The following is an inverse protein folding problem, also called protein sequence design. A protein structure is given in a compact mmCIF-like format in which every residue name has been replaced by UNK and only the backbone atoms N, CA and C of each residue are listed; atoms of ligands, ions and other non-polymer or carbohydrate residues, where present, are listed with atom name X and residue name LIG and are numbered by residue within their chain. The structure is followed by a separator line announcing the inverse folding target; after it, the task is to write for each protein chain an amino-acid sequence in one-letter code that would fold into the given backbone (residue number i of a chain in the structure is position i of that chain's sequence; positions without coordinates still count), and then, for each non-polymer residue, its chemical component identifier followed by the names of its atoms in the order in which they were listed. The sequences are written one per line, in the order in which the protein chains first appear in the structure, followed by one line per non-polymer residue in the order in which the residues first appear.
data_IF_666737093692
#
_entry.id   IF_666737093692
#
_cell.length_a   1.000
_cell.length_b   1.000
_cell.length_c   1.000
_cell.angle_alpha   90.00
_cell.angle_beta   90.00
_cell.angle_gamma   90.00
#
_symmetry.space_group_name_H-M   'P 1'
#
loop_
_entity.id
_entity.type
_entity.pdbx_description
1 polymer ?
#
# COMPACT_ATOMS: atom_id res chain seq x y z
N UNK A 1 2.98 -21.63 -32.29
CA UNK A 1 3.60 -20.77 -32.24
C UNK A 1 3.77 -19.70 -30.56
N UNK A 2 4.79 -19.77 -30.37
CA UNK A 2 4.63 -18.96 -29.00
C UNK A 2 5.54 -17.82 -28.32
N UNK A 3 5.08 -17.03 -27.81
CA UNK A 3 5.89 -15.91 -27.82
C UNK A 3 6.45 -16.10 -26.61
N UNK A 4 8.13 -16.12 -26.75
CA UNK A 4 9.20 -15.85 -25.41
C UNK A 4 9.32 -14.68 -25.49
N UNK A 5 8.59 -13.55 -24.23
CA UNK A 5 8.44 -12.78 -23.87
C UNK A 5 10.18 -12.52 -22.84
N UNK A 6 10.75 -11.38 -24.23
CA UNK A 6 12.68 -11.66 -23.62
C UNK A 6 12.29 -10.47 -22.61
N UNK A 7 12.16 -10.76 -21.45
CA UNK A 7 12.39 -10.24 -20.02
C UNK A 7 13.89 -9.37 -20.73
N UNK A 8 14.13 -8.12 -20.64
CA UNK A 8 15.20 -7.61 -20.78
C UNK A 8 16.52 -8.16 -19.46
N UNK A 9 17.28 -8.74 -19.32
CA UNK A 9 18.37 -9.23 -18.43
C UNK A 9 19.39 -7.89 -18.74
N UNK A 10 19.61 -7.26 -17.61
CA UNK A 10 20.65 -5.88 -17.93
C UNK A 10 22.51 -6.65 -17.50
N UNK A 11 22.45 -7.73 -18.53
CA UNK A 11 24.08 -8.27 -18.41
C UNK A 11 24.57 -7.01 -18.36
N UNK A 12 25.31 -6.83 -17.02
CA UNK A 12 27.01 -5.55 -17.09
C UNK A 12 27.84 -6.72 -17.48
N UNK A 13 27.72 -5.87 -19.24
CA UNK A 13 29.29 -6.35 -19.55
C UNK A 13 29.48 -5.70 -19.56
N UNK A 14 30.78 -6.01 -18.26
CA UNK A 14 31.91 -5.02 -17.94
C UNK A 14 32.83 -5.12 -18.71
N UNK A 15 33.29 -4.09 -20.08
CA UNK A 15 34.20 -3.54 -21.10
C UNK A 15 34.98 -4.38 -20.30
N UNK A 16 35.73 -5.43 -21.01
CA UNK A 16 36.95 -5.73 -21.11
C UNK A 16 38.40 -4.87 -21.53
N UNK A 17 37.95 -4.37 -22.03
CA UNK A 17 38.18 -3.41 -23.16
C UNK A 17 38.70 -2.12 -22.81
N UNK A 18 39.70 -1.57 -22.68
CA UNK A 18 40.40 -0.04 -21.63
C UNK A 18 40.06 1.16 -22.74
N UNK A 19 39.23 1.83 -22.64
CA UNK A 19 38.69 3.08 -23.60
C UNK A 19 40.04 3.50 -24.22
N UNK A 20 39.74 3.85 -26.00
CA UNK A 20 41.04 4.18 -26.96
C UNK A 20 41.48 5.09 -26.27
N UNK A 21 40.94 6.33 -25.64
CA UNK A 21 41.45 7.47 -24.71
C UNK A 21 42.54 6.86 -24.00
N UNK A 22 42.53 5.99 -22.93
CA UNK A 22 43.22 5.77 -22.07
C UNK A 22 44.52 4.84 -22.65
N UNK A 23 44.18 4.13 -23.70
CA UNK A 23 45.22 3.73 -24.13
C UNK A 23 46.27 4.76 -25.21
N UNK A 24 45.69 5.36 -25.71
CA UNK A 24 46.07 6.41 -26.31
C UNK A 24 47.13 7.39 -25.10
N UNK A 25 46.73 7.52 -23.80
CA UNK A 25 47.19 7.93 -22.98
C UNK A 25 48.71 7.22 -22.50
N UNK A 26 48.61 5.84 -22.16
CA UNK A 26 49.74 5.22 -21.69
C UNK A 26 50.63 5.59 -23.05
N UNK A 27 50.08 5.50 -24.38
CA UNK A 27 51.28 4.98 -25.23
C UNK A 27 51.88 6.38 -25.47
N UNK A 28 51.50 7.38 -25.07
CA UNK A 28 51.82 8.78 -25.25
C UNK A 28 52.83 9.21 -24.37
N UNK A 29 53.11 8.59 -23.59
CA UNK A 29 53.69 8.96 -21.75
C UNK A 29 55.25 8.08 -22.27
N UNK A 30 56.10 8.96 -22.47
CA UNK A 30 57.70 8.32 -22.00
C UNK A 30 58.31 8.32 -21.14
N UNK A 31 57.36 8.10 -19.56
CA UNK A 31 57.70 8.02 -18.53
C UNK A 31 58.22 6.42 -17.91
N UNK A 32 59.06 6.65 -17.27
CA UNK A 32 60.16 5.44 -16.28
C UNK A 32 58.72 4.67 -15.41
N UNK A 33 58.81 3.20 -15.12
CA UNK A 33 57.91 2.78 -14.74
C UNK A 33 56.91 3.24 -13.52
N UNK A 34 57.76 3.97 -12.64
CA UNK A 34 57.25 4.38 -11.16
C UNK A 34 56.37 6.12 -11.75
N UNK A 35 56.65 6.68 -12.41
CA UNK A 35 55.53 7.66 -12.78
C UNK A 35 54.62 7.87 -14.18
N UNK A 36 54.96 6.54 -15.00
CA UNK A 36 53.72 6.18 -15.63
C UNK A 36 52.87 5.33 -14.81
N UNK A 37 52.78 4.91 -13.76
CA UNK A 37 52.23 4.33 -12.37
C UNK A 37 51.18 5.41 -12.25
N UNK A 38 51.84 6.48 -11.64
CA UNK A 38 51.43 7.70 -10.91
C UNK A 38 50.28 8.82 -11.85
N UNK A 39 50.78 8.82 -13.20
CA UNK A 39 50.01 9.04 -14.22
C UNK A 39 48.62 8.64 -14.88
N UNK A 40 48.65 7.19 -14.82
CA UNK A 40 47.97 6.59 -14.96
C UNK A 40 46.62 6.81 -14.24
N UNK A 41 47.44 6.96 -12.47
CA UNK A 41 46.27 6.56 -11.55
C UNK A 41 45.23 8.36 -11.60
N UNK A 42 46.13 9.38 -11.88
CA UNK A 42 45.60 10.74 -12.03
C UNK A 42 44.56 10.60 -13.00
N UNK A 43 45.19 10.14 -14.18
CA UNK A 43 44.20 9.99 -15.55
C UNK A 43 42.92 9.61 -15.14
N UNK A 44 42.87 7.91 -14.49
CA UNK A 44 41.75 7.39 -13.84
C UNK A 44 41.15 8.51 -12.71
N UNK A 45 41.47 9.01 -12.15
CA UNK A 45 40.65 9.62 -10.98
C UNK A 45 39.95 10.91 -11.79
N UNK A 46 40.76 11.57 -12.34
CA UNK A 46 40.15 12.77 -13.65
C UNK A 46 38.93 11.87 -14.42
N UNK A 47 39.61 10.79 -15.02
CA UNK A 47 38.32 10.76 -15.51
C UNK A 47 36.36 9.98 -14.42
N UNK A 48 37.23 9.33 -13.82
CA UNK A 48 35.85 9.06 -12.57
C UNK A 48 35.38 10.37 -12.96
N UNK A 49 36.09 11.51 -12.06
CA UNK A 49 35.28 12.48 -11.72
C UNK A 49 34.40 13.02 -12.68
N UNK A 50 35.28 12.81 -13.86
CA UNK A 50 34.20 13.34 -14.76
C UNK A 50 32.98 12.48 -15.52
N UNK A 51 32.81 11.05 -15.75
CA UNK A 51 31.87 10.13 -15.84
C UNK A 51 30.99 10.70 -14.84
N UNK A 52 31.88 10.76 -12.81
CA UNK A 52 30.29 11.15 -12.11
C UNK A 52 29.41 12.09 -12.70
N UNK A 53 30.38 13.44 -12.57
CA UNK A 53 29.55 14.91 -13.42
C UNK A 53 28.41 14.50 -14.10
N UNK A 54 28.88 13.92 -15.22
CA UNK A 54 28.24 13.29 -16.57
C UNK A 54 27.09 12.59 -16.04
N UNK A 55 26.64 11.72 -15.27
CA UNK A 55 26.24 10.60 -15.00
C UNK A 55 24.86 11.14 -13.73
N UNK A 56 25.42 12.07 -13.09
CA UNK A 56 24.89 13.68 -12.33
C UNK A 56 23.59 13.89 -12.92
N UNK A 57 24.24 14.83 -14.17
CA UNK A 57 23.33 15.74 -15.14
C UNK A 57 22.44 15.15 -15.84
N UNK A 58 22.89 13.60 -16.47
CA UNK A 58 21.59 12.68 -16.66
C UNK A 58 20.62 12.52 -16.05
N UNK A 59 20.82 11.97 -14.37
CA UNK A 59 20.31 11.48 -13.80
C UNK A 59 19.47 13.01 -13.16
N UNK A 60 19.81 14.13 -12.98
CA UNK A 60 19.45 15.55 -12.64
C UNK A 60 18.26 15.68 -14.16
N UNK A 61 18.62 15.16 -15.40
CA UNK A 61 17.38 15.70 -16.47
C UNK A 61 16.46 14.36 -16.68
N UNK A 62 16.54 13.55 -16.21
CA UNK A 62 15.25 12.47 -16.01
C UNK A 62 14.62 12.49 -14.88
N UNK A 63 14.87 12.61 -13.99
CA UNK A 63 14.15 13.24 -12.63
C UNK A 63 13.16 14.33 -13.08
N UNK A 64 13.68 15.91 -13.68
CA UNK A 64 12.98 16.46 -13.97
C UNK A 64 11.89 16.10 -15.45
N UNK A 65 12.19 15.48 -16.15
CA UNK A 65 11.42 14.87 -17.06
C UNK A 65 10.73 14.21 -16.36
N UNK A 66 10.91 13.07 -15.46
CA UNK A 66 9.69 12.35 -15.11
C UNK A 66 8.84 13.21 -14.20
N UNK A 67 9.43 14.12 -13.29
CA UNK A 67 8.67 15.20 -12.54
C UNK A 67 7.48 16.05 -13.25
N UNK A 68 7.98 16.27 -14.73
CA UNK A 68 7.07 16.83 -15.59
C UNK A 68 6.02 15.70 -16.22
N UNK A 69 6.33 14.81 -16.66
CA UNK A 69 5.49 14.12 -16.91
C UNK A 69 4.35 13.46 -15.85
N UNK A 70 4.45 13.34 -14.46
CA UNK A 70 3.58 13.51 -13.16
C UNK A 70 2.99 14.71 -13.27
N UNK A 71 3.24 15.88 -13.06
CA UNK A 71 2.53 17.16 -13.15
C UNK A 71 2.13 17.02 -14.48
N UNK A 72 2.38 16.69 -15.80
CA UNK A 72 1.15 16.93 -16.91
C UNK A 72 -0.04 15.72 -16.17
N UNK A 73 0.24 14.80 -15.95
CA UNK A 73 -0.93 13.19 -15.76
C UNK A 73 -1.62 14.06 -14.33
N UNK A 74 -0.82 14.51 -13.31
CA UNK A 74 -1.99 15.41 -12.54
C UNK A 74 -2.70 16.40 -13.17
N UNK A 75 -2.32 17.06 -13.84
CA UNK A 75 -3.28 18.12 -14.57
C UNK A 75 -4.12 17.88 -15.37
N UNK A 76 -3.76 16.52 -16.35
CA UNK A 76 -4.59 15.97 -16.88
C UNK A 76 -6.20 15.04 -15.85
N UNK A 77 -5.39 14.45 -15.29
CA UNK A 77 -6.37 13.89 -14.53
C UNK A 77 -7.30 15.05 -13.24
N UNK A 78 -6.69 15.97 -12.84
CA UNK A 78 -7.52 17.30 -12.44
C UNK A 78 -8.80 18.01 -13.66
N UNK A 79 -8.32 17.48 -15.08
CA UNK A 79 -9.11 17.71 -15.73
C UNK A 79 -10.11 16.78 -16.27
N UNK A 80 -10.40 15.50 -15.78
CA UNK A 80 -11.11 14.16 -15.73
C UNK A 80 -11.29 13.97 -14.57
N UNK A 81 -11.48 15.18 -13.45
CA UNK A 81 -12.47 14.86 -12.12
C UNK A 81 -13.58 15.38 -12.77
N UNK A 82 -14.81 15.02 -13.04
CA UNK A 82 -15.93 15.52 -13.34
C UNK A 82 -16.11 16.09 -12.34
N UNK A 83 -16.27 17.28 -11.78
CA UNK A 83 -16.96 18.08 -11.37
C UNK A 83 -16.15 18.04 -9.89
N UNK A 84 -15.28 19.14 -9.08
CA UNK A 84 -15.53 18.87 -8.00
C UNK A 84 -16.80 19.49 -7.65
N UNK A 85 -17.40 19.14 -7.10
CA UNK A 85 -18.99 18.89 -7.08
C UNK A 85 -19.17 20.36 -5.73
N UNK A 86 -19.72 21.44 -6.47
CA UNK A 86 -19.86 22.29 -5.57
C UNK A 86 -20.46 22.15 -4.07
N UNK A 87 -19.78 22.96 -3.07
CA UNK A 87 -20.31 22.99 -1.83
C UNK A 87 -21.28 22.16 -1.34
N UNK A 88 -22.65 22.45 -1.98
CA UNK A 88 -24.04 22.37 -1.55
C UNK A 88 -24.24 20.81 -2.06
N UNK A 89 -23.57 20.41 -2.96
CA UNK A 89 -24.26 19.08 -3.62
C UNK A 89 -23.07 18.05 -3.01
N UNK A 90 -22.15 18.35 -2.13
CA UNK A 90 -20.82 17.47 -1.24
C UNK A 90 -22.09 17.50 0.13
N UNK A 91 -22.22 18.84 0.54
CA UNK A 91 -23.15 18.50 1.94
C UNK A 91 -24.15 17.80 2.05
N UNK A 92 -25.17 17.54 0.50
CA UNK A 92 -26.08 17.14 0.48
C UNK A 92 -25.87 15.17 0.84
N UNK A 93 -24.57 15.28 0.20
CA UNK A 93 -24.84 13.58 -0.03
C UNK A 93 -23.37 13.29 1.70
N UNK A 94 -22.91 14.12 1.91
CA UNK A 94 -22.83 14.19 3.82
C UNK A 94 -24.10 14.16 4.69
N UNK A 95 -24.56 14.42 4.71
CA UNK A 95 -26.06 14.81 5.31
C UNK A 95 -26.70 13.72 4.80
N UNK A 96 -27.06 13.38 3.74
CA UNK A 96 -27.76 11.92 3.20
C UNK A 96 -26.73 10.50 4.23
N UNK A 97 -25.28 10.73 4.34
CA UNK A 97 -24.51 9.52 4.79
C UNK A 97 -24.93 9.94 6.45
N UNK A 98 -25.01 10.86 6.70
CA UNK A 98 -25.45 11.44 8.05
C UNK A 98 -26.60 10.53 8.52
N UNK A 99 -27.58 10.56 7.99
CA UNK A 99 -29.05 10.28 8.04
C UNK A 99 -29.03 8.59 8.00
N UNK A 100 -28.62 8.54 6.95
CA UNK A 100 -28.11 6.89 6.70
C UNK A 100 -27.80 6.32 8.03
N UNK A 101 -26.40 6.40 8.32
CA UNK A 101 -25.82 6.21 9.80
C UNK A 101 -26.80 6.48 10.83
N UNK A 102 -27.66 7.75 10.84
CA UNK A 102 -28.47 7.52 12.10
C UNK A 102 -29.43 6.61 11.81
N UNK A 103 -29.93 6.12 10.77
CA UNK A 103 -30.96 5.31 10.78
C UNK A 103 -30.56 3.37 11.01
N UNK A 104 -29.20 3.54 10.64
CA UNK A 104 -28.40 2.28 10.76
C UNK A 104 -28.15 1.93 12.40
N UNK A 105 -27.81 3.39 13.23
CA UNK A 105 -27.78 3.79 14.34
C UNK A 105 -28.85 2.93 15.48
N UNK A 106 -30.16 3.46 14.96
CA UNK A 106 -31.57 3.19 15.32
C UNK A 106 -32.46 1.64 14.94
N UNK A 107 -31.56 1.27 13.73
CA UNK A 107 -32.24 -0.66 13.37
C UNK A 107 -30.90 -1.29 14.00
N UNK A 108 -30.09 -0.88 14.66
CA UNK A 108 -29.29 -1.56 15.67
C UNK A 108 -29.79 -1.76 16.47
N UNK A 109 -30.18 -3.24 17.19
CA UNK A 109 -30.50 -3.61 18.60
C UNK A 109 -29.92 -3.27 19.46
N UNK A 110 -30.36 -2.68 19.92
CA UNK A 110 -29.70 -2.03 21.29
C UNK A 110 -29.65 -3.72 22.27
N UNK A 111 -28.73 -4.08 22.24
CA UNK A 111 -28.30 -5.05 23.02
C UNK A 111 -28.88 -4.92 24.50
N UNK A 112 -30.36 -6.15 25.02
CA UNK A 112 -30.44 -5.83 26.23
C UNK A 112 -29.41 -6.29 27.22
N UNK A 113 -29.06 -5.38 28.20
CA UNK A 113 -28.07 -6.06 29.43
C UNK A 113 -27.51 -7.42 29.69
N UNK A 114 -29.03 -8.20 29.65
CA UNK A 114 -29.11 -9.52 30.01
C UNK A 114 -28.30 -10.32 28.50
N UNK A 115 -28.73 -10.29 27.34
CA UNK A 115 -28.41 -10.38 26.28
C UNK A 115 -26.40 -10.37 26.04
N UNK A 116 -26.67 -9.16 26.33
CA UNK A 116 -24.80 -8.82 26.38
C UNK A 116 -24.08 -9.50 26.93
N UNK A 117 -24.26 -9.57 28.66
CA UNK A 117 -23.31 -10.40 29.44
C UNK A 117 -23.67 -12.20 28.72
N UNK A 118 -24.62 -12.36 28.31
CA UNK A 118 -24.65 -14.30 27.83
C UNK A 118 -23.69 -14.30 26.62
N UNK A 119 -23.78 -13.24 26.01
CA UNK A 119 -22.91 -13.33 24.38
C UNK A 119 -21.58 -13.03 24.69
N UNK A 120 -21.10 -12.37 25.62
CA UNK A 120 -19.56 -11.98 26.78
C UNK A 120 -18.90 -13.32 27.11
N UNK A 121 -19.97 -13.92 28.00
CA UNK A 121 -19.81 -15.40 28.55
C UNK A 121 -19.42 -16.38 27.59
N UNK A 122 -20.38 -16.53 26.65
CA UNK A 122 -20.10 -17.61 25.45
C UNK A 122 -18.99 -17.38 24.37
N UNK A 123 -18.55 -15.81 24.17
CA UNK A 123 -17.19 -15.78 23.72
C UNK A 123 -16.03 -15.72 24.19
N UNK A 124 -16.24 -15.51 25.82
CA UNK A 124 -14.67 -16.20 26.75
C UNK A 124 -14.73 -17.54 26.39
N UNK A 125 -15.73 -18.29 26.51
CA UNK A 125 -15.93 -19.84 26.50
C UNK A 125 -15.52 -20.41 25.07
N UNK A 126 -15.91 -18.95 24.31
CA UNK A 126 -15.42 -20.21 23.04
C UNK A 126 -14.03 -19.80 22.56
N UNK A 127 -13.58 -19.00 22.96
CA UNK A 127 -11.73 -18.66 23.06
C UNK A 127 -10.79 -19.40 23.79
N UNK A 128 -11.66 -19.59 25.03
CA UNK A 128 -10.66 -20.83 25.89
C UNK A 128 -10.52 -21.97 25.33
N UNK A 129 -11.87 -22.66 23.88
CA UNK A 129 -11.85 -23.54 23.74
C UNK A 129 -10.94 -23.81 22.51
N UNK A 130 -11.12 -22.83 21.43
CA UNK A 130 -10.05 -22.91 20.74
C UNK A 130 -8.79 -22.80 20.96
N UNK A 131 -8.41 -21.97 21.82
CA UNK A 131 -6.73 -21.66 22.85
C UNK A 131 -6.23 -23.25 22.89
N UNK A 132 -7.31 -23.87 23.80
CA UNK A 132 -7.10 -25.16 24.11
C UNK A 132 -6.92 -26.46 23.04
N UNK A 133 -7.94 -26.36 21.74
CA UNK A 133 -8.01 -26.87 20.80
C UNK A 133 -7.21 -26.43 19.59
N UNK A 134 -6.16 -25.48 19.21
CA UNK A 134 -5.68 -25.09 17.70
C UNK A 134 -5.87 -25.67 17.03
N UNK A 135 -5.61 -27.35 16.59
CA UNK A 135 -5.94 -28.09 15.60
C UNK A 135 -7.20 -28.88 15.93
N UNK A 136 -7.70 -28.77 16.66
CA UNK A 136 -9.49 -29.26 16.52
C UNK A 136 -9.98 -28.76 16.91
N UNK A 137 -10.65 -27.41 16.24
CA UNK A 137 -11.57 -26.68 15.87
C UNK A 137 -12.89 -27.27 16.09
N UNK A 138 -13.04 -28.15 15.34
CA UNK A 138 -14.43 -29.13 15.64
C UNK A 138 -14.87 -29.72 16.47
N UNK A 139 -14.28 -29.72 17.99
CA UNK A 139 -14.34 -29.88 19.08
C UNK A 139 -15.16 -28.57 20.34
N UNK A 140 -15.02 -27.16 19.43
CA UNK A 140 -15.89 -26.36 19.92
C UNK A 140 -16.99 -25.64 18.88
N UNK A 141 -17.50 -26.81 18.20
CA UNK A 141 -18.69 -26.89 17.94
C UNK A 141 -19.99 -26.22 17.83
N UNK A 142 -20.19 -27.31 19.65
CA UNK A 142 -21.20 -26.58 20.30
C UNK A 142 -21.40 -25.71 20.52
N UNK A 143 -20.43 -25.17 21.48
CA UNK A 143 -20.13 -23.22 22.10
C UNK A 143 -20.30 -22.57 20.60
N UNK A 144 -19.94 -22.43 19.30
CA UNK A 144 -20.16 -21.87 17.96
C UNK A 144 -21.56 -22.23 17.63
N UNK A 145 -22.93 -22.88 18.13
CA UNK A 145 -23.54 -23.54 17.90
C UNK A 145 -24.78 -22.79 18.83
N UNK A 146 -24.30 -22.31 19.95
CA UNK A 146 -24.88 -21.74 21.13
C UNK A 146 -24.88 -20.28 20.73
N UNK A 147 -23.74 -19.83 20.40
CA UNK A 147 -23.85 -18.77 19.85
C UNK A 147 -24.39 -18.19 18.83
N UNK A 148 -24.69 -18.92 17.80
CA UNK A 148 -25.09 -18.77 16.58
C UNK A 148 -27.13 -18.93 16.89
N UNK A 149 -27.56 -19.40 17.91
CA UNK A 149 -28.73 -19.83 18.45
C UNK A 149 -29.08 -18.39 19.02
N UNK A 150 -27.74 -17.55 20.25
CA UNK A 150 -27.84 -16.53 20.43
C UNK A 150 -28.18 -15.35 19.67
N UNK A 151 -27.22 -14.98 18.74
CA UNK A 151 -27.16 -14.28 17.81
C UNK A 151 -28.43 -13.66 16.62
N UNK A 152 -29.16 -15.66 16.40
CA UNK A 152 -30.12 -15.41 15.62
C UNK A 152 -31.72 -15.25 16.35
N UNK A 153 -31.26 -15.08 18.05
CA UNK A 153 -32.67 -14.85 18.65
C UNK A 153 -32.57 -12.99 19.03
N UNK A 154 -31.57 -12.60 19.13
CA UNK A 154 -30.89 -11.35 18.97
C UNK A 154 -31.83 -10.75 17.42
N UNK A 155 -30.98 -11.25 16.59
CA UNK A 155 -31.17 -10.58 14.98
C UNK A 155 -32.81 -10.84 14.94
N UNK A 156 -33.29 -12.16 15.53
CA UNK A 156 -35.10 -12.00 15.06
C UNK A 156 -36.34 -10.70 16.33
N UNK A 157 -35.67 -10.94 17.37
CA UNK A 157 -36.28 -9.86 18.37
C UNK A 157 -35.72 -8.00 17.55
N UNK A 158 -34.46 -7.78 17.22
CA UNK A 158 -34.16 -6.72 16.34
C UNK A 158 -35.56 -6.60 15.34
N UNK A 159 -35.99 -7.74 14.60
CA UNK A 159 -36.85 -7.59 13.55
C UNK A 159 -38.31 -6.92 13.97
N UNK A 160 -38.66 -6.98 15.34
CA UNK A 160 -39.89 -7.01 16.00
C UNK A 160 -40.04 -6.09 16.96
N UNK A 161 -39.69 -4.55 16.74
CA UNK A 161 -40.03 -3.61 17.63
C UNK A 161 -41.10 -3.51 18.42
N UNK A 162 -41.16 -4.34 19.58
CA UNK A 162 -42.57 -3.75 20.58
C UNK A 162 -42.14 -2.31 20.89
N UNK A 163 -42.95 -1.94 20.43
CA UNK A 163 -43.72 -0.28 20.72
C UNK A 163 -43.23 0.11 21.81
N UNK A 164 -42.21 1.20 22.08
CA UNK A 164 -41.37 1.88 22.99
C UNK A 164 -43.34 2.49 23.62
N UNK A 165 -44.41 2.18 24.24
CA UNK A 165 -44.98 2.61 24.95
C UNK A 165 -44.30 3.32 26.43
N UNK A 166 -44.38 5.10 26.29
CA UNK A 166 -44.69 5.67 27.28
C UNK A 166 -43.25 6.22 27.51
N UNK A 167 -42.65 7.46 26.25
CA UNK A 167 -42.14 8.42 26.89
C UNK A 167 -43.51 9.77 26.98
N UNK A 168 -43.77 10.35 28.19
CA UNK A 168 -44.53 11.05 28.38
C UNK A 168 -44.12 11.81 29.75
N UNK A 169 -43.79 13.12 29.49
CA UNK A 169 -43.53 14.19 30.71
C UNK A 169 -41.70 14.21 30.83
#
# INVERSE_FOLDING_TARGET
MGATNSRPEFVLRIPTEFSEQFINHIQNTTETDTTRNLDVEAYVQKRVKQELITLQERQAKVLHEMQRVEQEKGEKMQQKIPDFKDSPTLNSEIDKMRDNLQKELQSKPILDEEHAKKLSEIRSQLLLCLNENTEKSLLCRPIVKDLTNLVSQIQINSLNPQVCHECHH
#
